data_IF_405248236380
#
_entry.id   IF_405248236380
#
_cell.length_a   1.000
_cell.length_b   1.000
_cell.length_c   1.000
_cell.angle_alpha   90.00
_cell.angle_beta   90.00
_cell.angle_gamma   90.00
#
_symmetry.space_group_name_H-M   'P 1'
#
loop_
_entity.id
_entity.type
_entity.pdbx_description
1 polymer ?
#
# COMPACT_ATOMS: atom_id res chain seq x y z
N UNK A 1 -26.26 13.72 15.10
CA UNK A 1 -24.90 14.42 15.41
C UNK A 1 -23.93 13.25 15.52
N UNK A 2 -22.47 13.58 14.84
CA UNK A 2 -21.63 12.44 14.80
C UNK A 2 -21.44 11.40 13.61
N UNK A 3 -20.95 11.87 12.36
CA UNK A 3 -19.58 12.10 11.87
C UNK A 3 -19.50 10.27 11.48
N UNK A 4 -19.79 9.69 10.56
CA UNK A 4 -19.16 8.45 9.77
C UNK A 4 -18.30 9.56 8.86
N UNK A 5 -16.53 9.77 9.17
CA UNK A 5 -15.45 9.74 8.23
C UNK A 5 -15.40 8.78 7.59
N UNK A 6 -16.18 8.16 7.24
CA UNK A 6 -15.62 6.75 5.94
C UNK A 6 -14.67 7.50 5.25
N UNK A 7 -13.80 6.94 4.81
CA UNK A 7 -12.57 7.31 4.11
C UNK A 7 -13.47 6.80 2.42
N UNK A 8 -13.88 7.10 1.94
CA UNK A 8 -14.53 7.24 0.79
C UNK A 8 -13.28 7.07 -0.63
N UNK A 9 -12.78 5.81 -0.94
CA UNK A 9 -11.97 5.89 -2.02
C UNK A 9 -12.43 6.01 -3.14
N UNK A 10 -12.33 6.84 -3.78
CA UNK A 10 -12.97 7.36 -5.10
C UNK A 10 -12.98 6.17 -5.63
N UNK A 11 -14.30 5.41 -6.64
CA UNK A 11 -14.53 4.51 -7.25
C UNK A 11 -13.57 4.44 -8.41
N UNK A 12 -12.94 3.07 -8.86
CA UNK A 12 -12.37 2.84 -9.65
C UNK A 12 -12.45 3.60 -10.68
N UNK A 13 -11.30 4.19 -11.55
CA UNK A 13 -11.08 4.27 -12.53
C UNK A 13 -11.98 2.80 -13.26
N UNK A 14 -12.81 3.14 -14.51
CA UNK A 14 -13.20 2.28 -15.26
C UNK A 14 -12.20 1.82 -16.05
N UNK A 15 -11.32 0.59 -16.21
CA UNK A 15 -10.47 0.18 -16.48
C UNK A 15 -10.64 0.65 -18.47
N UNK A 16 -10.39 1.70 -19.02
CA UNK A 16 -10.29 1.80 -20.78
C UNK A 16 -9.25 0.35 -20.92
N UNK A 17 -9.57 -0.41 -22.15
CA UNK A 17 -8.70 -1.47 -22.10
C UNK A 17 -7.67 -1.09 -22.58
N UNK A 18 -6.78 -0.49 -21.82
CA UNK A 18 -5.42 -0.91 -23.03
C UNK A 18 -5.06 -2.11 -23.36
N UNK A 19 -5.41 -2.89 -24.21
CA UNK A 19 -4.76 -3.98 -24.94
C UNK A 19 -3.55 -3.23 -25.59
N UNK A 20 -2.64 -3.21 -25.00
CA UNK A 20 -1.16 -3.05 -25.82
C UNK A 20 -0.08 -4.46 -25.29
N UNK A 21 0.15 -4.68 -26.52
CA UNK A 21 1.58 -5.62 -25.61
C UNK A 21 2.31 -5.08 -24.70
N UNK A 22 2.91 -6.16 -23.67
CA UNK A 22 3.65 -5.10 -22.62
C UNK A 22 4.50 -5.57 -22.94
N UNK A 23 5.24 -4.00 -23.33
CA UNK A 23 6.74 -4.04 -23.27
C UNK A 23 7.37 -3.31 -21.92
N UNK A 24 7.77 -4.22 -21.17
CA UNK A 24 8.69 -4.22 -19.99
C UNK A 24 10.42 -3.60 -20.60
N UNK A 25 10.01 -2.27 -20.67
CA UNK A 25 10.91 -1.29 -21.21
C UNK A 25 12.17 -1.15 -19.70
N UNK A 26 13.39 -1.19 -19.96
CA UNK A 26 14.80 -1.28 -19.11
C UNK A 26 14.64 0.08 -18.12
N UNK A 27 13.63 1.50 -18.46
CA UNK A 27 13.62 2.17 -18.11
C UNK A 27 12.31 1.68 -16.91
N UNK A 28 11.46 1.03 -17.25
CA UNK A 28 10.16 0.83 -16.23
C UNK A 28 10.73 -0.41 -15.22
N UNK A 29 11.71 -1.53 -15.09
CA UNK A 29 12.86 -2.09 -14.82
C UNK A 29 13.01 -1.32 -13.63
N UNK A 30 14.02 -0.51 -14.02
CA UNK A 30 14.60 0.23 -12.95
C UNK A 30 13.89 0.82 -12.13
N UNK A 31 12.72 1.41 -12.59
CA UNK A 31 11.81 2.31 -11.69
C UNK A 31 11.07 1.68 -10.79
N UNK A 32 10.73 0.53 -10.93
CA UNK A 32 10.09 -0.82 -10.22
C UNK A 32 11.04 -1.28 -9.36
N UNK A 33 12.19 -1.32 -9.94
CA UNK A 33 13.45 -2.04 -8.73
C UNK A 33 13.71 -1.19 -7.56
N UNK A 34 13.83 0.62 -8.23
CA UNK A 34 14.10 1.71 -7.28
C UNK A 34 12.91 1.99 -6.13
N UNK A 35 11.31 1.52 -6.45
CA UNK A 35 10.63 1.54 -5.91
C UNK A 35 10.47 0.71 -5.20
N UNK A 36 11.14 -0.74 -5.49
CA UNK A 36 10.65 -2.28 -4.32
C UNK A 36 11.94 -1.80 -3.30
N UNK A 37 13.07 -0.93 -3.56
CA UNK A 37 13.97 -0.95 -2.79
C UNK A 37 13.49 0.05 -1.88
N UNK A 38 12.89 1.52 -1.88
CA UNK A 38 12.22 2.42 -1.10
C UNK A 38 11.10 1.97 -0.46
N UNK A 39 10.51 1.12 -1.09
CA UNK A 39 9.43 0.09 -0.22
C UNK A 39 9.71 -0.82 1.16
N UNK A 40 10.78 -1.56 0.89
CA UNK A 40 11.44 -2.44 1.92
C UNK A 40 12.09 -1.52 2.72
N UNK A 41 12.89 -0.25 2.76
CA UNK A 41 13.42 0.74 3.57
C UNK A 41 11.91 1.27 4.65
N UNK A 42 11.11 1.45 4.20
CA UNK A 42 10.23 2.26 4.92
C UNK A 42 9.40 1.15 5.44
N UNK A 43 9.08 0.03 4.76
CA UNK A 43 8.97 -1.23 5.75
C UNK A 43 9.56 -1.33 7.01
N UNK A 44 10.84 -1.56 6.63
CA UNK A 44 11.86 -1.24 7.95
C UNK A 44 12.03 -0.32 9.22
N UNK A 45 11.79 0.72 8.47
CA UNK A 45 11.45 1.51 9.47
C UNK A 45 10.45 1.92 10.24
N UNK A 46 9.10 1.38 9.71
CA UNK A 46 8.60 1.17 10.40
C UNK A 46 7.85 0.03 11.70
N UNK A 47 8.36 -0.90 11.04
CA UNK A 47 9.40 -1.65 11.97
C UNK A 47 9.73 -1.55 13.06
N UNK A 48 10.72 -0.63 13.02
CA UNK A 48 11.49 -0.04 14.14
C UNK A 48 10.69 1.11 14.95
N UNK A 49 10.03 1.62 14.44
CA UNK A 49 9.61 2.42 15.23
C UNK A 49 8.41 1.91 15.83
N UNK A 50 7.64 0.75 15.48
CA UNK A 50 6.60 0.15 15.89
C UNK A 50 7.24 -0.60 17.25
N UNK A 51 8.74 -1.22 17.16
CA UNK A 51 8.95 -1.86 18.05
C UNK A 51 9.87 -0.79 18.92
N UNK A 52 10.08 0.08 18.63
CA UNK A 52 11.30 0.96 19.76
C UNK A 52 10.06 2.15 19.92
N UNK A 53 8.83 1.68 20.64
CA UNK A 53 8.10 2.14 21.13
C UNK A 53 7.75 4.05 22.10
N UNK A 54 8.10 5.18 22.14
CA UNK A 54 8.56 6.12 22.85
C UNK A 54 7.15 6.78 22.65
N UNK A 55 6.98 7.95 23.25
CA UNK A 55 6.18 8.80 23.81
C UNK A 55 5.84 10.33 21.77
N UNK A 56 6.90 10.03 21.50
CA UNK A 56 7.11 10.67 19.85
C UNK A 56 6.23 9.40 18.79
N UNK A 57 6.75 7.98 18.84
CA UNK A 57 5.79 6.96 18.17
C UNK A 57 4.30 6.75 18.35
N UNK A 58 4.10 7.37 19.59
CA UNK A 58 3.27 7.10 20.17
C UNK A 58 1.83 8.49 19.70
N UNK A 59 2.60 9.71 19.68
CA UNK A 59 2.02 10.76 19.15
C UNK A 59 2.02 10.75 17.82
N UNK A 60 2.93 10.09 16.57
CA UNK A 60 2.93 10.31 15.17
C UNK A 60 1.76 9.22 14.71
N UNK A 61 1.84 7.61 15.67
CA UNK A 61 0.86 7.19 15.76
C UNK A 61 -1.13 7.64 15.58
N UNK A 62 -0.84 8.00 17.10
CA UNK A 62 -2.50 8.98 17.09
C UNK A 62 -2.60 9.98 15.89
N UNK A 63 -1.85 10.74 15.70
CA UNK A 63 -1.78 11.71 14.62
C UNK A 63 -2.40 10.60 13.45
N UNK A 64 -2.00 9.78 12.97
CA UNK A 64 -2.03 9.26 11.76
C UNK A 64 -3.20 8.42 11.30
N UNK A 65 -3.70 7.60 12.84
CA UNK A 65 -4.73 6.69 12.93
C UNK A 65 -6.21 7.06 13.48
N UNK A 66 -5.91 8.04 13.98
CA UNK A 66 -6.66 8.63 15.28
C UNK A 66 -7.00 7.99 16.23
N UNK A 67 -6.21 7.06 16.68
CA UNK A 67 -5.97 6.26 17.66
C UNK A 67 -5.07 6.00 18.47
N UNK A 68 -5.04 5.59 19.95
CA UNK A 68 -3.83 5.18 20.66
C UNK A 68 -3.13 4.06 20.66
N UNK A 69 -1.92 3.93 20.67
CA UNK A 69 -1.74 2.27 20.87
C UNK A 69 -1.76 1.45 21.42
N UNK A 70 -2.01 1.57 22.01
CA UNK A 70 -2.70 0.67 23.33
C UNK A 70 -4.28 0.54 22.88
N UNK A 71 -5.11 1.63 22.42
CA UNK A 71 -6.85 0.85 22.08
C UNK A 71 -6.91 -0.01 21.65
N UNK A 72 -7.44 -0.94 22.01
CA UNK A 72 -8.07 -2.67 21.90
C UNK A 72 -9.32 -2.25 20.76
N UNK A 73 -8.70 -2.97 19.51
CA UNK A 73 -9.20 -2.93 18.34
C UNK A 73 -10.09 -4.21 17.53
N UNK A 74 -11.08 -4.53 17.12
CA UNK A 74 -11.78 -5.58 17.16
C UNK A 74 -11.00 -5.90 15.80
N UNK A 75 -10.47 -7.23 15.52
CA UNK A 75 -9.97 -7.93 14.18
C UNK A 75 -11.08 -8.41 13.18
N UNK A 76 -11.12 -7.69 12.19
CA UNK A 76 -12.14 -7.75 11.40
C UNK A 76 -11.21 -8.81 10.07
N UNK A 77 -11.48 -10.08 9.11
CA UNK A 77 -10.80 -10.56 8.10
C UNK A 77 -12.49 -10.47 6.88
N UNK A 78 -12.09 -9.70 5.53
CA UNK A 78 -12.84 -9.86 4.46
C UNK A 78 -14.53 -8.86 5.16
N UNK A 79 -13.79 -7.85 5.90
CA UNK A 79 -15.22 -6.93 6.62
C UNK A 79 -15.94 -7.53 7.80
N UNK A 80 -15.87 -8.99 7.56
CA UNK A 80 -16.27 -9.55 9.30
C UNK A 80 -15.26 -9.81 10.27
N UNK A 81 -15.98 -9.38 11.36
CA UNK A 81 -15.62 -9.78 12.65
C UNK A 81 -15.29 -11.33 13.08
N UNK A 82 -14.17 -10.89 13.59
CA UNK A 82 -13.08 -12.51 14.00
C UNK A 82 -13.55 -12.92 15.25
N UNK A 83 -14.22 -11.71 16.15
CA UNK A 83 -14.06 -12.09 17.71
C UNK A 83 -13.01 -11.96 18.19
N UNK A 84 -11.39 -11.67 17.77
CA UNK A 84 -10.53 -11.23 18.40
C UNK A 84 -10.30 -9.71 18.85
N UNK A 85 -9.55 -9.72 19.14
CA UNK A 85 -9.67 -8.04 20.19
C UNK A 85 -7.74 -7.89 20.14
N UNK A 86 -7.11 -6.88 19.87
CA UNK A 86 -5.93 -6.68 20.24
C UNK A 86 -5.66 -5.57 19.88
N UNK A 87 -4.18 -4.81 20.74
CA UNK A 87 -4.27 -3.79 20.63
C UNK A 87 -3.49 -3.05 19.01
N UNK A 88 -4.04 -1.58 18.93
CA UNK A 88 -3.89 -0.76 17.70
C UNK A 88 -2.38 -0.95 17.16
N UNK A 89 -1.69 -1.00 17.91
CA UNK A 89 -0.10 -0.88 17.91
C UNK A 89 -0.15 -2.30 17.47
N UNK A 90 -0.06 -3.34 18.00
CA UNK A 90 0.35 -4.78 17.77
C UNK A 90 -0.44 -5.32 16.21
N UNK A 91 -1.70 -4.93 16.08
CA UNK A 91 -2.86 -5.05 14.74
C UNK A 91 -1.68 -4.53 13.44
N UNK A 92 -0.80 -3.03 13.97
CA UNK A 92 -0.14 -2.71 12.79
C UNK A 92 1.44 -3.02 12.65
N UNK A 93 1.66 -4.19 13.76
CA UNK A 93 2.98 -4.79 13.61
C UNK A 93 3.00 -5.81 13.19
N UNK A 94 1.94 -6.55 13.17
CA UNK A 94 1.25 -7.78 12.18
C UNK A 94 1.14 -7.63 10.63
N UNK A 95 0.66 -6.06 10.50
CA UNK A 95 0.14 -5.52 9.11
C UNK A 95 1.34 -4.90 8.95
N UNK A 96 2.93 -4.72 9.31
CA UNK A 96 4.24 -4.51 8.34
C UNK A 96 4.39 -5.63 8.24
N UNK A 97 4.70 -6.71 9.18
CA UNK A 97 4.88 -7.83 9.15
C UNK A 97 4.68 -8.79 7.80
N UNK A 98 3.61 -8.68 7.72
CA UNK A 98 2.39 -9.52 6.67
C UNK A 98 3.20 -8.44 5.21
N UNK A 99 3.02 -7.38 5.48
CA UNK A 99 3.53 -6.43 4.00
C UNK A 99 5.21 -6.97 3.79
N UNK A 100 6.03 -6.80 4.54
CA UNK A 100 7.39 -7.08 4.95
C UNK A 100 7.37 -8.67 4.02
N UNK A 101 6.51 -10.02 4.07
CA UNK A 101 6.65 -10.90 3.68
C UNK A 101 6.04 -10.67 1.97
N UNK A 102 4.90 -9.87 1.70
CA UNK A 102 4.50 -9.94 0.52
C UNK A 102 5.67 -9.11 -0.32
N UNK A 103 6.10 -8.24 0.26
CA UNK A 103 7.14 -7.33 -0.28
C UNK A 103 8.60 -7.60 -1.09
N UNK A 104 8.80 -9.11 -0.24
CA UNK A 104 9.84 -9.95 -0.59
C UNK A 104 9.38 -10.90 -1.60
N UNK A 105 8.50 -11.22 -1.68
CA UNK A 105 7.84 -12.17 -2.98
C UNK A 105 7.12 -11.41 -3.98
N UNK A 106 7.11 -10.59 -3.72
CA UNK A 106 6.94 -9.15 -5.26
C UNK A 106 8.06 -9.70 -6.08
N UNK A 107 7.98 -10.50 -7.90
CA UNK A 107 9.11 -10.30 -8.90
C UNK A 107 8.49 -9.08 -9.50
N UNK A 108 9.35 -8.87 -11.04
CA UNK A 108 8.93 -8.00 -11.85
C UNK A 108 7.69 -8.61 -12.73
N UNK A 109 7.79 -9.80 -12.70
CA UNK A 109 6.04 -9.96 -13.41
C UNK A 109 5.47 -10.09 -12.37
N UNK A 110 5.39 -9.68 -11.22
CA UNK A 110 4.33 -8.68 -10.41
C UNK A 110 3.79 -7.45 -10.79
N UNK A 111 4.50 -7.39 -11.66
CA UNK A 111 3.64 -5.88 -12.27
C UNK A 111 3.70 -5.74 -13.23
N UNK A 112 2.59 -5.01 -13.70
CA UNK A 112 1.96 -4.64 -15.25
C UNK A 112 2.06 -3.38 -15.31
N UNK A 113 3.22 -2.82 -16.51
CA UNK A 113 3.04 -1.68 -17.00
C UNK A 113 1.94 -1.23 -17.87
N UNK A 114 1.18 -0.23 -17.22
CA UNK A 114 0.11 0.99 -17.56
C UNK A 114 0.74 1.97 -18.07
N UNK A 115 1.82 2.19 -18.13
CA UNK A 115 2.53 4.19 -18.06
C UNK A 115 2.07 4.54 -18.95
N UNK A 116 1.70 4.20 -20.06
CA UNK A 116 1.79 4.53 -21.89
C UNK A 116 0.17 4.57 -21.89
N UNK A 117 -0.83 4.44 -21.16
CA UNK A 117 -2.14 4.50 -21.10
C UNK A 117 -3.18 5.05 -20.20
N UNK A 118 -2.53 4.80 -18.80
CA UNK A 118 -3.41 5.33 -17.81
C UNK A 118 -3.27 6.29 -16.94
N UNK A 119 -4.14 7.07 -16.46
CA UNK A 119 -3.92 8.21 -15.88
C UNK A 119 -3.84 8.22 -13.85
N UNK A 120 -3.63 7.09 -13.60
CA UNK A 120 -3.56 6.19 -12.29
C UNK A 120 -2.23 6.47 -11.65
N UNK A 121 -1.85 6.16 -10.65
CA UNK A 121 -0.77 6.25 -9.90
C UNK A 121 0.00 4.48 -9.94
N UNK A 122 -0.94 3.29 -9.11
CA UNK A 122 -1.25 2.35 -9.08
C UNK A 122 -2.65 1.61 -8.30
N UNK A 123 -2.79 0.49 -8.92
CA UNK A 123 -3.86 -0.04 -8.14
C UNK A 123 -3.53 -1.58 -8.33
N UNK A 124 -4.49 -2.25 -7.18
CA UNK A 124 -4.47 -3.68 -7.35
C UNK A 124 -6.24 -4.02 -7.76
N UNK A 125 -6.14 -5.33 -8.23
CA UNK A 125 -7.74 -5.67 -8.63
C UNK A 125 -8.26 -6.55 -7.90
N UNK A 126 -9.20 -6.61 -7.00
CA UNK A 126 -9.66 -7.84 -6.70
C UNK A 126 -9.94 -9.55 -6.93
N UNK A 127 -10.33 -9.44 -8.17
CA UNK A 127 -10.56 -10.23 -9.12
C UNK A 127 -9.70 -10.79 -9.91
N UNK A 128 -8.46 -10.32 -9.73
CA UNK A 128 -6.78 -10.47 -9.89
C UNK A 128 -5.63 -10.78 -9.43
N UNK A 129 -5.77 -10.54 -8.06
CA UNK A 129 -5.35 -10.45 -6.72
C UNK A 129 -4.71 -11.81 -6.15
N UNK A 130 -5.22 -12.78 -6.74
CA UNK A 130 -4.65 -14.27 -5.94
C UNK A 130 -3.00 -14.26 -6.31
N UNK A 131 -2.82 -13.62 -7.43
CA UNK A 131 -1.46 -13.50 -7.66
C UNK A 131 -0.58 -12.17 -7.11
N UNK A 132 -0.62 -11.21 -6.13
CA UNK A 132 -0.02 -9.93 -5.69
C UNK A 132 0.21 -9.07 -7.34
N UNK A 133 -0.82 -8.95 -8.36
CA UNK A 133 -0.60 -8.18 -9.51
C UNK A 133 -0.85 -7.15 -9.02
N UNK A 134 0.21 -6.54 -9.90
CA UNK A 134 0.44 -4.60 -9.10
C UNK A 134 0.48 -3.99 -10.71
N UNK A 135 -0.84 -2.65 -11.15
CA UNK A 135 -1.15 -2.38 -12.03
C UNK A 135 -0.48 -1.10 -11.76
N UNK A 136 0.96 -0.98 -12.65
CA UNK A 136 1.85 0.79 -12.67
C UNK A 136 1.23 1.40 -13.47
N UNK A 137 0.50 3.10 -13.65
CA UNK A 137 -0.29 3.61 -14.25
C UNK A 137 0.89 4.88 -14.59
N UNK A 138 0.55 6.00 -15.05
CA UNK A 138 1.74 6.84 -16.09
C UNK A 138 1.56 7.96 -14.76
N UNK A 139 0.79 8.02 -13.94
CA UNK A 139 1.35 9.01 -12.78
C UNK A 139 2.10 8.56 -11.47
N UNK A 140 2.35 6.91 -11.96
CA UNK A 140 3.92 6.39 -10.51
C UNK A 140 4.90 7.34 -10.73
N UNK A 141 5.43 8.31 -11.61
CA UNK A 141 6.58 8.65 -11.69
C UNK A 141 6.22 10.43 -11.65
N UNK A 142 5.21 10.43 -11.60
CA UNK A 142 4.68 11.52 -10.90
C UNK A 142 5.24 11.79 -8.78
N UNK A 143 5.50 13.15 -8.95
CA UNK A 143 5.60 13.68 -7.86
C UNK A 143 5.06 15.07 -7.47
N UNK A 144 4.08 15.23 -6.95
CA UNK A 144 3.33 16.45 -6.40
C UNK A 144 2.52 16.85 -7.70
N UNK A 145 1.91 15.64 -8.70
CA UNK A 145 1.45 16.16 -9.81
C UNK A 145 2.79 16.05 -11.21
N UNK A 146 3.40 16.55 -10.85
CA UNK A 146 4.91 16.86 -11.93
C UNK A 146 5.75 15.19 -12.32
N UNK A 147 5.79 15.45 -13.65
CA UNK A 147 5.98 14.29 -14.02
C UNK A 147 8.21 14.27 -13.69
N UNK A 148 8.47 13.39 -13.35
CA UNK A 148 10.13 13.77 -12.52
C UNK A 148 11.04 13.84 -14.10
N UNK A 149 11.51 14.50 -14.78
CA UNK A 149 12.32 14.45 -16.00
C UNK A 149 14.02 13.50 -15.28
#
# INVERSE_FOLDING_TARGET
>A
MDDNNQTSGQPKPEPEECVKEQKITDHFKIMIDKARKAQKLVLIKRADDLLRWGAQEEYYFSKIFGVKGNKEVNIRKYGYNTGRRMNARFLMMDGVRRLMIIANDLTMSSFINYTGCNEFAAFVSPSKDMSYIINIGAKFEYRDGKKIQ
#
